data_IF_486404271809
#
_entry.id   IF_486404271809
#
_cell.length_a   1.000
_cell.length_b   1.000
_cell.length_c   1.000
_cell.angle_alpha   90.00
_cell.angle_beta   90.00
_cell.angle_gamma   90.00
#
_symmetry.space_group_name_H-M   'P 1'
#
loop_
_entity.id
_entity.type
_entity.pdbx_description
1 polymer ?
#
# COMPACT_ATOMS: atom_id res chain seq x y z
N UNK A 1 8.92 13.12 -3.14
CA UNK A 1 8.79 10.96 -3.89
C UNK A 1 8.31 11.00 -5.21
N UNK A 2 8.52 9.97 -5.97
CA UNK A 2 8.35 9.91 -6.99
C UNK A 2 7.25 8.66 -7.37
N UNK A 3 6.73 8.21 -8.37
CA UNK A 3 6.17 6.88 -8.50
C UNK A 3 6.97 5.53 -8.23
N UNK A 4 7.99 5.64 -9.34
CA UNK A 4 9.37 5.49 -9.18
C UNK A 4 10.11 5.15 -7.75
N UNK A 5 10.27 6.23 -7.10
CA UNK A 5 10.61 5.61 -5.94
C UNK A 5 9.73 4.94 -4.80
N UNK A 6 8.50 5.09 -4.99
CA UNK A 6 7.69 4.30 -4.39
C UNK A 6 7.39 2.77 -4.96
N UNK A 7 8.05 2.26 -6.34
CA UNK A 7 8.22 1.08 -7.02
C UNK A 7 9.42 0.23 -6.21
N UNK A 8 10.44 1.71 -6.67
CA UNK A 8 12.01 1.24 -5.70
C UNK A 8 11.72 0.78 -4.33
N UNK A 9 11.77 1.79 -3.63
CA UNK A 9 11.07 1.21 -1.65
C UNK A 9 10.16 -0.10 -2.18
N UNK A 10 9.12 -0.20 -2.32
CA UNK A 10 8.28 -1.53 -2.02
C UNK A 10 9.25 -2.99 -2.69
N UNK A 11 9.96 -2.59 -3.78
CA UNK A 11 10.93 -3.76 -4.21
C UNK A 11 12.01 -4.10 -3.27
N UNK A 12 12.74 -2.58 -2.47
CA UNK A 12 13.75 -2.85 -1.70
C UNK A 12 12.97 -3.79 -0.13
N UNK A 13 11.84 -3.27 -0.13
CA UNK A 13 11.62 -3.63 0.84
C UNK A 13 11.19 -5.46 1.23
N UNK A 14 10.67 -5.46 -0.38
CA UNK A 14 10.07 -7.04 -0.97
C UNK A 14 11.47 -7.83 -0.38
N UNK A 15 12.37 -7.53 -0.56
CA UNK A 15 13.79 -8.08 -1.25
C UNK A 15 14.66 -8.12 -0.05
N UNK A 16 14.25 -7.33 1.08
CA UNK A 16 14.81 -7.94 2.36
C UNK A 16 14.54 -8.75 3.23
N UNK A 17 12.94 -8.96 2.99
CA UNK A 17 12.66 -10.23 3.63
C UNK A 17 12.94 -11.36 3.10
N UNK A 18 12.82 -12.14 4.18
CA UNK A 18 13.14 -13.78 4.00
C UNK A 18 12.05 -14.48 3.93
N UNK A 19 12.60 -16.09 3.44
CA UNK A 19 11.35 -16.73 3.70
C UNK A 19 10.42 -17.43 4.71
N UNK A 20 11.41 -16.46 5.96
CA UNK A 20 10.60 -16.67 7.27
C UNK A 20 11.09 -15.46 7.97
N UNK A 21 10.40 -15.24 9.24
CA UNK A 21 10.59 -14.13 9.79
C UNK A 21 10.57 -14.49 11.35
N UNK A 22 11.18 -14.35 12.07
CA UNK A 22 11.36 -14.76 13.60
C UNK A 22 11.11 -13.04 14.22
N UNK A 23 9.96 -13.34 14.91
CA UNK A 23 9.23 -12.21 15.75
C UNK A 23 8.85 -12.05 17.23
N UNK A 24 9.89 -11.38 17.67
CA UNK A 24 9.45 -11.20 19.11
C UNK A 24 8.08 -10.82 19.75
N UNK A 25 7.24 -11.83 20.60
CA UNK A 25 6.02 -11.68 21.19
C UNK A 25 6.03 -10.90 22.51
N UNK A 26 5.95 -9.83 22.69
CA UNK A 26 5.14 -9.57 23.98
C UNK A 26 4.21 -10.49 24.61
N UNK A 27 3.74 -9.99 26.22
CA UNK A 27 3.13 -10.89 27.23
C UNK A 27 1.49 -11.12 26.08
N UNK A 28 0.83 -9.72 25.71
CA UNK A 28 -0.44 -9.65 25.46
C UNK A 28 -0.69 -10.24 24.20
N UNK A 29 0.26 -10.44 22.85
CA UNK A 29 0.20 -10.72 22.14
C UNK A 29 0.16 -12.30 22.31
N UNK A 30 1.19 -12.64 22.95
CA UNK A 30 1.34 -14.58 23.25
C UNK A 30 0.05 -14.84 23.68
N UNK A 31 -1.43 -13.78 24.72
CA UNK A 31 -2.11 -14.47 25.08
C UNK A 31 -3.34 -14.66 24.25
N UNK A 32 -3.29 -13.08 23.07
CA UNK A 32 -4.42 -13.30 22.10
C UNK A 32 -4.19 -14.50 20.78
N UNK A 33 -2.78 -14.48 21.02
CA UNK A 33 -2.39 -15.83 19.92
C UNK A 33 -2.77 -16.69 20.56
N UNK A 34 -2.65 -17.46 21.75
CA UNK A 34 -3.28 -18.03 22.43
C UNK A 34 -4.44 -18.60 22.38
N UNK A 35 -5.55 -17.38 22.57
CA UNK A 35 -6.88 -17.17 22.37
C UNK A 35 -7.45 -17.93 21.35
N UNK A 36 -6.44 -17.35 20.02
CA UNK A 36 -7.60 -17.69 18.90
C UNK A 36 -6.64 -18.77 18.15
N UNK A 37 -5.32 -19.61 18.26
CA UNK A 37 -5.11 -20.96 17.99
C UNK A 37 -6.28 -21.54 18.99
N UNK A 38 -6.49 -21.44 20.14
CA UNK A 38 -7.24 -22.51 21.27
C UNK A 38 -9.16 -22.34 20.48
N UNK A 39 -9.20 -20.58 20.12
CA UNK A 39 -10.50 -20.48 19.63
C UNK A 39 -11.05 -20.83 18.00
N UNK A 40 -10.10 -21.34 17.32
CA UNK A 40 -9.98 -21.42 15.86
C UNK A 40 -9.49 -22.85 15.82
N UNK A 41 -8.93 -23.77 16.53
CA UNK A 41 -8.42 -24.99 16.03
C UNK A 41 -7.33 -24.67 15.04
N UNK A 42 -6.27 -23.62 15.02
CA UNK A 42 -5.30 -22.99 14.11
C UNK A 42 -4.15 -23.02 14.84
N UNK A 43 -2.74 -23.11 13.83
CA UNK A 43 -1.65 -23.37 14.39
C UNK A 43 -1.22 -21.98 14.57
N UNK A 44 -0.58 -21.26 15.19
CA UNK A 44 -0.07 -19.77 15.23
C UNK A 44 1.38 -19.74 13.93
N UNK A 45 1.57 -20.11 13.39
CA UNK A 45 2.19 -19.54 12.01
C UNK A 45 0.93 -18.74 10.70
N UNK A 46 -0.26 -20.18 10.70
CA UNK A 46 -1.01 -19.91 9.81
C UNK A 46 -1.73 -18.70 10.70
N UNK A 47 -2.30 -18.45 11.84
CA UNK A 47 -2.54 -17.32 12.02
C UNK A 47 -2.09 -15.74 11.74
N UNK A 48 -0.50 -15.94 12.15
CA UNK A 48 -0.13 -14.72 12.14
C UNK A 48 -0.26 -14.70 10.41
N UNK A 49 0.04 -15.74 9.73
CA UNK A 49 0.06 -15.06 7.97
C UNK A 49 -1.25 -14.53 7.75
N UNK A 50 -2.48 -15.14 7.73
CA UNK A 50 -3.84 -14.71 8.20
C UNK A 50 -3.67 -12.78 8.68
N UNK A 51 -3.06 -12.98 10.06
CA UNK A 51 -3.30 -11.13 10.50
C UNK A 51 -2.66 -10.36 9.57
N UNK A 52 -1.14 -11.45 9.20
CA UNK A 52 -1.02 -10.04 7.73
C UNK A 52 -1.38 -9.93 6.65
N UNK A 53 -2.23 -10.64 5.87
CA UNK A 53 -3.34 -11.04 5.27
C UNK A 53 -4.59 -9.54 5.49
N UNK A 54 -5.16 -9.93 6.77
CA UNK A 54 -6.37 -9.44 7.23
C UNK A 54 -6.03 -7.89 7.42
N UNK A 55 -4.88 -7.47 8.26
CA UNK A 55 -4.17 -6.19 8.03
C UNK A 55 -4.39 -5.47 6.80
N UNK A 56 -3.41 -6.13 5.58
CA UNK A 56 -3.39 -5.55 4.84
C UNK A 56 -4.58 -5.25 3.43
N UNK A 57 -5.23 -6.15 3.86
CA UNK A 57 -7.12 -6.06 3.26
C UNK A 57 -7.53 -5.33 4.20
N UNK A 58 -7.69 -4.83 5.46
CA UNK A 58 -8.52 -3.60 6.06
C UNK A 58 -7.86 -2.34 5.72
N UNK A 59 -6.26 -2.29 5.59
CA UNK A 59 -5.84 -0.98 5.19
C UNK A 59 -6.25 -0.51 3.93
N UNK A 60 -6.42 -1.17 2.72
CA UNK A 60 -6.70 -1.64 1.41
C UNK A 60 -8.19 -0.75 1.23
N UNK A 61 -9.30 -1.82 2.29
CA UNK A 61 -10.30 -1.32 2.02
C UNK A 61 -10.79 -0.22 2.85
N UNK A 62 -10.26 0.48 3.97
CA UNK A 62 -10.36 1.74 4.41
C UNK A 62 -10.15 2.96 3.54
N UNK A 63 -8.87 2.46 2.40
CA UNK A 63 -8.33 3.96 1.84
C UNK A 63 -7.14 4.66 2.86
N UNK A 64 -6.74 3.70 3.81
CA UNK A 64 -5.49 4.11 4.53
C UNK A 64 -4.13 4.31 4.13
N UNK A 65 -4.06 2.56 3.30
CA UNK A 65 -2.92 2.13 2.41
C UNK A 65 -2.28 3.20 1.55
N UNK A 66 -3.53 3.34 0.56
CA UNK A 66 -3.46 3.79 -0.28
C UNK A 66 -3.19 5.52 0.20
N UNK A 67 -4.00 6.30 1.01
CA UNK A 67 -3.62 7.73 1.61
C UNK A 67 -2.33 7.91 2.06
N UNK A 68 -1.65 7.18 2.74
CA UNK A 68 -0.35 7.17 3.55
C UNK A 68 0.32 7.18 2.32
N UNK A 69 0.52 6.13 1.25
CA UNK A 69 1.22 6.02 -0.05
C UNK A 69 1.19 7.14 -0.71
N UNK A 70 0.40 7.98 -1.16
CA UNK A 70 0.10 8.67 -2.36
C UNK A 70 0.54 10.15 -1.09
N UNK A 71 0.51 10.29 0.18
CA UNK A 71 0.67 11.25 0.70
C UNK A 71 2.18 11.45 1.14
N UNK A 72 3.04 10.26 0.81
CA UNK A 72 4.34 10.56 1.47
C UNK A 72 5.42 10.23 0.07
N UNK A 73 4.67 9.83 -1.02
CA UNK A 73 5.00 10.13 -2.70
C UNK A 73 4.94 10.40 -3.05
N UNK A 74 4.05 11.85 -2.89
CA UNK A 74 3.18 13.04 -3.50
C UNK A 74 2.76 12.35 -4.46
N UNK A 75 1.97 11.38 -4.66
CA UNK A 75 1.26 10.91 -5.77
C UNK A 75 -0.41 11.21 -6.01
N UNK A 76 -0.79 11.80 -7.54
CA UNK A 76 -2.13 12.05 -7.34
C UNK A 76 -2.87 10.26 -7.73
N UNK A 77 -4.13 10.57 -7.40
CA UNK A 77 -4.97 9.18 -7.23
C UNK A 77 -4.78 8.36 -8.54
N UNK A 78 -4.75 8.95 -9.64
CA UNK A 78 -5.06 8.32 -10.89
C UNK A 78 -3.57 8.14 -11.24
N UNK A 79 -2.15 8.45 -10.74
CA UNK A 79 -1.16 7.90 -11.25
C UNK A 79 -1.05 6.67 -10.40
N UNK A 80 -1.27 6.77 -9.12
CA UNK A 80 -1.41 5.80 -7.79
C UNK A 80 -2.06 4.60 -8.10
N UNK A 81 -3.32 4.48 -8.92
CA UNK A 81 -4.53 3.43 -9.63
C UNK A 81 -3.75 3.21 -10.98
N UNK A 82 -2.99 4.05 -11.94
CA UNK A 82 -2.71 3.11 -13.42
C UNK A 82 -1.36 2.77 -13.00
N UNK A 83 -0.39 2.96 -12.03
CA UNK A 83 0.78 3.10 -12.13
C UNK A 83 1.79 3.37 -12.70
N UNK A 84 1.25 4.35 -13.62
CA UNK A 84 1.85 5.57 -14.43
C UNK A 84 1.80 6.45 -13.94
N UNK A 85 2.82 7.97 -14.48
CA UNK A 85 3.08 9.25 -13.95
C UNK A 85 2.37 9.92 -15.11
N UNK A 86 1.86 11.17 -14.68
CA UNK A 86 0.63 12.08 -15.35
C UNK A 86 1.17 12.18 -17.01
N UNK A 87 2.56 12.12 -17.32
CA UNK A 87 2.98 12.63 -18.36
C UNK A 87 2.91 11.39 -18.88
N UNK A 88 3.24 10.27 -18.47
CA UNK A 88 2.87 8.80 -19.55
C UNK A 88 1.47 8.20 -19.93
N UNK A 89 0.61 8.57 -18.70
CA UNK A 89 -0.84 8.82 -19.07
C UNK A 89 -1.53 9.63 -20.12
N UNK A 90 -1.21 11.13 -20.20
CA UNK A 90 -1.00 11.92 -21.33
C UNK A 90 -0.46 11.70 -22.50
N UNK A 91 0.72 10.56 -22.83
CA UNK A 91 1.24 10.43 -23.92
C UNK A 91 1.73 11.85 -24.62
N UNK A 92 2.43 12.50 -23.50
CA UNK A 92 3.12 13.85 -23.72
C UNK A 92 2.26 15.13 -24.63
N UNK A 93 0.79 15.00 -24.05
CA UNK A 93 -0.45 15.90 -24.61
C UNK A 93 0.12 17.23 -23.26
N UNK A 94 0.71 18.15 -23.85
CA UNK A 94 1.01 18.99 -22.80
C UNK A 94 -0.98 19.95 -23.40
N UNK A 95 -1.62 19.76 -21.90
CA UNK A 95 -2.94 20.62 -22.40
C UNK A 95 -2.49 21.67 -22.82
N UNK A 96 -2.66 22.56 -24.06
CA UNK A 96 -2.17 23.96 -24.87
C UNK A 96 -2.91 25.21 -24.14
N UNK A 97 -2.63 25.84 -23.17
CA UNK A 97 -2.75 26.58 -22.50
C UNK A 97 -4.18 27.40 -22.99
N UNK A 98 -5.22 27.16 -21.97
CA UNK A 98 -6.63 27.08 -21.97
C UNK A 98 -6.74 28.22 -21.22
N UNK A 99 -6.34 29.06 -21.33
CA UNK A 99 -6.44 30.65 -20.67
C UNK A 99 -7.31 31.23 -21.91
N UNK A 100 -7.17 30.98 -22.65
CA UNK A 100 -7.81 31.78 -24.07
C UNK A 100 -9.26 31.11 -24.36
N UNK A 101 -9.75 29.93 -23.96
CA UNK A 101 -11.34 29.84 -24.05
C UNK A 101 -12.05 29.84 -22.91
N UNK A 102 -11.87 30.84 -21.93
CA UNK A 102 -13.09 31.44 -21.20
C UNK A 102 -14.00 32.38 -21.51
N UNK A 103 -13.79 32.71 -22.70
CA UNK A 103 -15.30 34.02 -22.91
C UNK A 103 -14.82 33.70 -24.77
N UNK A 104 -15.82 33.19 -25.11
CA UNK A 104 -16.30 33.17 -26.55
C UNK A 104 -17.65 33.16 -26.42
N UNK A 105 -18.40 34.30 -26.32
CA UNK A 105 -20.15 34.36 -25.89
C UNK A 105 -21.13 34.12 -27.80
#
# INVERSE_FOLDING_TARGET
MSLDDLSETVESEYAALNDAAEVDLDRETKHELAMLAAGLDVETDELLRRGVHLLFQTAVDTGKLDFHLRAEYDLTYDEYLSGMTFEEMSGGYTPADEQDRRYQF
#
